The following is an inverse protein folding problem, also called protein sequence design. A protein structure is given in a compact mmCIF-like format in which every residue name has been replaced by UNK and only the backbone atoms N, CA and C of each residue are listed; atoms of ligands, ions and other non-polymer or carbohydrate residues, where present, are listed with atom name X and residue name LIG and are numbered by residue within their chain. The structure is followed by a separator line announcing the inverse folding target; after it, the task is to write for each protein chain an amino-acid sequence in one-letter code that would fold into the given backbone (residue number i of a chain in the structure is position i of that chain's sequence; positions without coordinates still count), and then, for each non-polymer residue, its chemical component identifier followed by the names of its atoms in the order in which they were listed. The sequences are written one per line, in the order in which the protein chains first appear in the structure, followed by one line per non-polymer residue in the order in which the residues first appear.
data_IF_551687201943
#
_entry.id   IF_551687201943
#
_cell.length_a   1.000
_cell.length_b   1.000
_cell.length_c   1.000
_cell.angle_alpha   90.00
_cell.angle_beta   90.00
_cell.angle_gamma   90.00
#
_symmetry.space_group_name_H-M   'P 1'
#
loop_
_entity.id
_entity.type
_entity.pdbx_description
1 polymer ?
#
# COMPACT_ATOMS: atom_id res chain seq x y z
N UNK A 1 32.08 -20.72 28.18
CA UNK A 1 31.65 -19.22 28.12
C UNK A 1 31.11 -19.45 26.75
N UNK A 2 29.72 -19.05 26.39
CA UNK A 2 29.31 -19.06 25.03
C UNK A 2 28.99 -18.01 24.56
N UNK A 3 29.76 -17.30 23.60
CA UNK A 3 29.26 -16.15 23.02
C UNK A 3 28.50 -16.18 21.66
N UNK A 4 27.28 -15.80 22.00
CA UNK A 4 26.56 -15.53 20.88
C UNK A 4 26.87 -14.44 20.12
N UNK A 5 27.04 -14.09 18.66
CA UNK A 5 26.60 -13.28 18.19
C UNK A 5 25.49 -13.30 16.77
N UNK A 6 24.44 -12.94 16.86
CA UNK A 6 23.15 -12.67 16.34
C UNK A 6 22.51 -12.36 16.04
N UNK A 7 22.43 -10.29 16.85
CA UNK A 7 21.48 -9.19 16.55
C UNK A 7 21.96 -8.43 15.78
N UNK A 8 23.34 -8.13 14.80
CA UNK A 8 23.42 -7.77 13.69
C UNK A 8 22.56 -7.14 12.62
N UNK A 9 23.10 -8.58 11.75
CA UNK A 9 22.23 -9.26 10.71
C UNK A 9 20.71 -8.83 10.43
N UNK A 10 19.74 -9.17 11.46
CA UNK A 10 18.10 -9.02 11.57
C UNK A 10 17.90 -7.35 11.26
N UNK A 11 18.35 -6.81 12.05
CA UNK A 11 17.88 -5.50 11.93
C UNK A 11 18.38 -4.76 10.72
N UNK A 12 19.41 -5.12 10.27
CA UNK A 12 20.00 -4.36 8.82
C UNK A 12 18.96 -4.42 7.53
N UNK A 13 18.84 -5.49 7.57
CA UNK A 13 17.65 -6.48 6.88
C UNK A 13 16.02 -6.01 7.34
N UNK A 14 15.62 -5.77 7.90
CA UNK A 14 14.75 -5.58 8.37
C UNK A 14 14.67 -4.44 7.68
N UNK A 15 15.26 -3.34 7.97
CA UNK A 15 15.39 -1.57 7.88
C UNK A 15 15.36 -1.81 6.37
N UNK A 16 15.85 -2.09 5.71
CA UNK A 16 15.97 -2.47 4.23
C UNK A 16 14.84 -2.92 3.39
N UNK A 17 14.17 -3.71 4.08
CA UNK A 17 12.82 -4.07 3.43
C UNK A 17 11.82 -2.82 3.83
N UNK A 18 12.10 -2.16 4.92
CA UNK A 18 10.59 -0.73 5.31
C UNK A 18 11.38 0.19 4.25
N UNK A 19 12.76 0.48 4.36
CA UNK A 19 13.09 1.51 3.28
C UNK A 19 12.90 0.99 1.99
N UNK A 20 12.74 0.03 1.41
CA UNK A 20 12.64 -0.57 0.06
C UNK A 20 11.11 -0.11 -0.13
N UNK A 21 10.27 -0.70 0.69
CA UNK A 21 8.32 -0.84 1.24
C UNK A 21 8.15 0.89 1.13
N UNK A 22 8.80 1.67 1.85
CA UNK A 22 8.24 3.14 1.54
C UNK A 22 8.51 3.80 0.08
N UNK A 23 10.23 3.62 -0.18
CA UNK A 23 9.69 3.94 -1.95
C UNK A 23 9.37 3.21 -2.93
N UNK A 24 8.94 1.98 -2.69
CA UNK A 24 7.79 1.56 -3.47
C UNK A 24 6.55 2.18 -3.38
N UNK A 25 6.37 2.29 -2.14
CA UNK A 25 4.52 3.16 -2.08
C UNK A 25 4.90 4.93 -2.31
N UNK A 26 5.54 5.27 -1.69
CA UNK A 26 5.99 6.94 -2.36
C UNK A 26 6.22 6.66 -4.29
N UNK A 27 6.89 6.47 -4.76
CA UNK A 27 6.71 5.98 -6.45
C UNK A 27 5.53 5.84 -6.76
N UNK A 28 4.55 4.40 -5.75
CA UNK A 28 3.74 4.20 -6.57
C UNK A 28 2.24 5.25 -6.12
N UNK A 29 2.84 5.81 -5.05
CA UNK A 29 1.52 7.13 -5.45
C UNK A 29 1.68 8.40 -6.05
N UNK A 30 3.10 8.56 -6.13
CA UNK A 30 3.65 9.76 -7.29
C UNK A 30 3.03 9.57 -8.75
N UNK A 31 3.31 8.31 -9.20
CA UNK A 31 3.21 7.84 -10.63
C UNK A 31 1.40 8.15 -10.78
N UNK A 32 0.51 7.39 -9.70
CA UNK A 32 -0.90 7.79 -9.92
C UNK A 32 -1.53 9.00 -9.93
N UNK A 33 -0.76 9.57 -9.15
CA UNK A 33 -1.31 11.09 -8.86
C UNK A 33 -0.74 11.98 -10.15
N UNK A 34 0.47 11.71 -10.73
CA UNK A 34 0.32 12.26 -11.96
C UNK A 34 -0.69 11.91 -13.25
N UNK A 35 -0.99 10.26 -13.21
CA UNK A 35 -1.64 9.69 -14.38
C UNK A 35 -3.36 10.14 -14.24
N UNK A 36 -3.78 10.01 -12.71
CA UNK A 36 -5.15 9.92 -12.58
C UNK A 36 -5.74 11.50 -11.60
N UNK A 37 -4.83 12.27 -11.11
CA UNK A 37 -5.04 13.35 -10.45
C UNK A 37 -5.68 14.63 -10.60
N UNK A 38 -6.93 14.28 -11.37
CA UNK A 38 -7.43 15.07 -12.04
C UNK A 38 -7.15 16.96 -12.15
N UNK A 39 -5.87 17.25 -12.13
CA UNK A 39 -5.49 18.00 -12.04
C UNK A 39 -4.59 18.49 -10.93
N UNK A 40 -4.94 17.81 -9.80
CA UNK A 40 -3.58 18.04 -8.69
C UNK A 40 -2.74 17.08 -8.76
N UNK A 41 -1.62 17.92 -8.32
CA UNK A 41 -0.20 17.04 -8.64
C UNK A 41 0.71 17.04 -7.02
N UNK A 42 1.20 16.15 -7.50
CA UNK A 42 2.14 15.94 -6.34
C UNK A 42 4.08 15.61 -6.73
N UNK A 43 4.57 16.68 -5.71
CA UNK A 43 5.82 16.52 -6.29
C UNK A 43 6.58 15.29 -5.14
N UNK A 44 7.72 14.60 -5.80
CA UNK A 44 8.23 13.79 -4.81
C UNK A 44 8.72 14.13 -3.67
N UNK A 45 9.53 15.43 -3.44
CA UNK A 45 10.05 16.39 -2.25
C UNK A 45 8.68 16.20 -1.43
N UNK A 46 7.17 16.52 -1.48
CA UNK A 46 6.28 16.84 -0.68
C UNK A 46 5.78 15.05 -0.06
N UNK A 47 5.98 13.81 -0.77
CA UNK A 47 5.65 12.46 -0.29
C UNK A 47 6.78 12.23 0.72
N UNK A 48 7.86 12.64 0.70
CA UNK A 48 9.19 12.76 0.98
C UNK A 48 10.10 11.48 0.74
N UNK A 49 10.25 11.60 -0.91
CA UNK A 49 10.75 9.88 -1.54
C UNK A 49 11.56 10.65 -2.72
N UNK A 50 11.91 10.23 -2.92
CA UNK A 50 13.23 9.81 -4.23
C UNK A 50 12.48 9.44 -5.23
N UNK A 51 13.01 9.35 -6.41
CA UNK A 51 13.24 8.85 -8.17
C UNK A 51 13.62 7.48 -7.50
N UNK A 52 12.90 6.25 -7.96
CA UNK A 52 14.04 4.94 -7.96
C UNK A 52 14.76 4.71 -9.09
N UNK A 53 15.79 4.61 -8.32
CA UNK A 53 17.63 4.73 -8.90
C UNK A 53 17.77 2.92 -9.84
N UNK A 54 17.49 2.06 -8.78
CA UNK A 54 17.87 0.50 -9.24
C UNK A 54 17.00 -0.14 -10.44
N UNK A 55 17.70 -1.02 -11.40
CA UNK A 55 16.52 -1.16 -11.84
C UNK A 55 15.71 -2.52 -11.74
N UNK A 56 15.67 -3.28 -10.50
CA UNK A 56 14.90 -3.96 -10.17
C UNK A 56 14.13 -3.57 -9.06
N UNK A 57 13.89 -2.23 -8.45
CA UNK A 57 13.10 -1.84 -7.70
C UNK A 57 11.81 -0.83 -8.80
N UNK A 58 13.35 -0.07 -10.15
CA UNK A 58 12.06 0.13 -11.15
C UNK A 58 10.74 -0.99 -11.70
N UNK A 59 11.67 -2.16 -11.75
CA UNK A 59 10.69 -3.20 -12.51
C UNK A 59 9.37 -3.34 -11.20
N UNK A 60 9.64 -4.04 -10.26
CA UNK A 60 9.09 -3.85 -8.88
C UNK A 60 7.86 -2.42 -8.65
N UNK A 61 8.26 -1.30 -8.88
CA UNK A 61 7.43 -0.16 -8.80
C UNK A 61 6.46 -0.25 -10.08
N UNK A 62 7.08 -0.31 -11.33
CA UNK A 62 6.07 -0.71 -12.65
C UNK A 62 4.91 -2.00 -12.91
N UNK A 63 5.24 -2.88 -11.85
CA UNK A 63 4.44 -3.63 -12.11
C UNK A 63 3.75 -3.34 -10.97
N UNK A 64 3.23 -2.60 -9.30
CA UNK A 64 2.75 -1.86 -8.71
C UNK A 64 1.65 -1.16 -9.79
N UNK A 65 2.42 -0.51 -10.55
CA UNK A 65 1.40 0.50 -11.41
C UNK A 65 0.71 -0.34 -12.12
N UNK A 66 0.81 -1.37 -12.36
CA UNK A 66 0.17 -2.20 -13.61
C UNK A 66 -1.04 -2.71 -12.69
N UNK A 67 -0.45 -3.35 -11.40
CA UNK A 67 -1.65 -3.66 -10.68
C UNK A 67 -3.03 -2.88 -10.57
N UNK A 68 -2.24 -1.75 -9.93
CA UNK A 68 -3.12 -0.77 -9.90
C UNK A 68 -4.06 -0.34 -11.03
N UNK A 69 -3.73 -0.15 -12.04
CA UNK A 69 -4.69 -0.35 -13.40
C UNK A 69 -5.62 -1.25 -13.39
N UNK A 70 -5.46 -2.31 -13.48
CA UNK A 70 -6.14 -3.43 -12.89
C UNK A 70 -7.26 -3.11 -12.08
N UNK A 71 -7.05 -3.04 -11.00
CA UNK A 71 -7.88 -2.23 -9.66
C UNK A 71 -8.79 -0.62 -9.69
N UNK A 72 -8.19 -0.09 -10.76
CA UNK A 72 -8.74 0.69 -11.22
C UNK A 72 -9.88 0.50 -12.33
N UNK A 73 -9.48 -0.58 -13.04
CA UNK A 73 -10.76 -0.31 -14.07
C UNK A 73 -11.95 -1.75 -13.31
N UNK A 74 -11.70 -1.60 -11.96
CA UNK A 74 -13.04 -2.36 -11.20
C UNK A 74 -14.12 -1.35 -10.52
N UNK A 75 -15.04 -1.10 -11.27
CA UNK A 75 -16.18 -0.39 -11.42
C UNK A 75 -16.67 -0.52 -9.95
N UNK A 76 -17.37 -1.65 -9.15
CA UNK A 76 -17.45 -1.71 -8.19
C UNK A 76 -16.54 -1.23 -6.62
N UNK A 77 -15.43 -1.62 -7.05
CA UNK A 77 -14.41 -0.94 -6.14
C UNK A 77 -14.02 0.20 -5.88
N UNK A 78 -13.89 0.81 -7.29
CA UNK A 78 -14.28 2.43 -7.24
C UNK A 78 -15.14 3.52 -6.72
N UNK A 79 -16.65 2.45 -6.90
CA UNK A 79 -17.65 2.98 -6.59
C UNK A 79 -17.55 3.41 -4.84
N UNK A 80 -17.12 2.23 -4.11
CA UNK A 80 -16.97 2.55 -2.65
C UNK A 80 -15.75 3.21 -2.07
N UNK A 81 -14.71 3.37 -2.93
CA UNK A 81 -13.30 3.95 -2.75
C UNK A 81 -13.60 5.71 -2.76
N UNK A 82 -14.46 5.85 -3.70
CA UNK A 82 -15.06 7.46 -3.72
C UNK A 82 -16.65 7.71 -2.69
N UNK A 83 -17.26 6.85 -1.86
CA UNK A 83 -18.13 7.11 -1.18
C UNK A 83 -17.06 8.00 -0.11
N UNK A 84 -18.27 9.14 0.34
CA UNK A 84 -18.02 10.42 1.07
C UNK A 84 -17.53 10.09 2.29
N UNK A 85 -18.22 9.22 3.07
CA UNK A 85 -17.42 8.36 4.06
C UNK A 85 -16.46 7.36 4.45
N UNK A 86 -15.85 7.06 3.26
CA UNK A 86 -14.23 6.96 3.45
C UNK A 86 -13.53 8.18 3.30
N UNK A 87 -13.07 9.28 4.31
CA UNK A 87 -12.54 10.05 4.59
C UNK A 87 -10.92 9.55 4.81
N UNK A 88 -10.12 10.62 4.99
CA UNK A 88 -8.33 10.16 4.68
C UNK A 88 -8.30 10.36 6.39
N UNK A 89 -8.46 9.61 6.98
CA UNK A 89 -8.53 9.37 8.58
C UNK A 89 -7.28 8.23 9.05
N UNK A 90 -7.37 8.39 10.66
CA UNK A 90 -6.50 7.23 10.98
C UNK A 90 -7.05 5.87 10.98
N UNK A 91 -8.28 6.16 11.59
CA UNK A 91 -9.08 5.27 12.29
C UNK A 91 -9.65 4.62 11.20
N UNK A 92 -10.30 5.15 9.74
CA UNK A 92 -10.66 4.56 8.61
C UNK A 92 -9.30 3.70 7.74
N UNK A 93 -7.95 4.03 7.95
CA UNK A 93 -7.04 3.39 7.49
C UNK A 93 -6.67 2.19 8.21
N UNK A 94 -6.97 2.12 9.37
CA UNK A 94 -6.91 1.04 10.67
C UNK A 94 -7.70 0.16 10.38
N UNK A 95 -9.10 0.83 10.53
CA UNK A 95 -10.10 -0.38 9.86
C UNK A 95 -10.15 -1.02 9.03
N UNK A 96 -9.66 -0.56 7.71
CA UNK A 96 -9.41 -0.93 6.11
C UNK A 96 -8.23 -1.97 6.42
N UNK A 97 -6.65 -1.48 7.15
CA UNK A 97 -5.92 -2.37 7.01
C UNK A 97 -6.13 -3.96 8.07
N UNK A 98 -6.76 -3.85 9.37
CA UNK A 98 -7.08 -4.89 10.05
C UNK A 98 -7.84 -5.43 8.78
N UNK A 99 -9.32 -5.16 8.46
CA UNK A 99 -10.26 -6.13 7.59
C UNK A 99 -9.03 -6.67 6.85
N UNK A 100 -8.06 -6.37 5.96
CA UNK A 100 -7.80 -6.73 5.24
C UNK A 100 -7.33 -8.25 5.49
N UNK A 101 -6.97 -8.24 7.01
CA UNK A 101 -5.73 -8.95 6.92
C UNK A 101 -6.56 -9.84 8.23
N UNK A 102 -7.91 -10.06 8.71
CA UNK A 102 -8.75 -9.97 9.79
C UNK A 102 -8.36 -11.84 10.04
N UNK A 103 -8.13 -12.60 8.74
CA UNK A 103 -8.44 -13.82 9.08
C UNK A 103 -7.18 -14.68 9.34
N UNK A 104 -5.85 -13.89 9.41
CA UNK A 104 -4.95 -14.04 9.94
C UNK A 104 -4.12 -14.53 8.18
N UNK A 105 -4.29 -14.74 7.63
CA UNK A 105 -3.75 -14.86 6.35
C UNK A 105 -3.19 -13.72 5.81
N UNK A 106 -1.93 -13.90 5.15
CA UNK A 106 -1.19 -12.83 4.42
C UNK A 106 -0.47 -13.65 3.04
N UNK A 107 -0.64 -12.68 2.12
CA UNK A 107 0.12 -12.60 0.42
C UNK A 107 0.20 -11.37 0.15
N UNK A 108 0.74 -11.74 -1.20
CA UNK A 108 0.98 -9.77 -2.14
C UNK A 108 0.28 -9.54 -2.43
N UNK A 109 -1.42 -9.92 -2.82
CA UNK A 109 -2.49 -9.42 -3.40
C UNK A 109 -2.94 -8.58 -2.48
N UNK A 110 -2.79 -9.30 -0.82
CA UNK A 110 -3.50 -8.16 0.63
C UNK A 110 -2.69 -7.05 0.85
N UNK A 111 -1.02 -7.27 0.00
CA UNK A 111 -0.19 -6.41 0.70
C UNK A 111 -0.17 -4.92 -0.29
N UNK A 112 -0.50 -5.70 -1.44
CA UNK A 112 -0.95 -4.09 -2.58
C UNK A 112 -1.87 -3.92 -2.48
N UNK A 113 -3.40 -4.27 -1.80
CA UNK A 113 -4.40 -3.64 -1.70
C UNK A 113 -4.39 -2.72 -0.51
N UNK A 114 -2.95 -3.02 0.27
CA UNK A 114 -3.07 -1.75 1.55
C UNK A 114 -2.58 -0.79 0.49
N UNK A 115 -1.46 -0.64 -0.06
CA UNK A 115 -1.14 -0.05 -0.84
C UNK A 115 -1.80 0.74 -1.60
N UNK A 116 -2.68 0.13 -2.15
CA UNK A 116 -4.24 0.56 -3.17
C UNK A 116 -4.53 1.68 -2.41
N UNK A 117 -5.25 0.88 -1.52
CA UNK A 117 -5.90 1.81 -0.51
C UNK A 117 -5.41 3.02 0.01
N UNK A 118 -4.02 2.79 0.43
CA UNK A 118 -3.39 4.47 0.90
C UNK A 118 -2.97 4.97 0.16
N UNK A 119 -2.48 4.74 -1.13
CA UNK A 119 -2.62 5.17 -2.52
C UNK A 119 -4.11 6.75 -2.90
N UNK A 120 -5.39 5.70 -2.56
CA UNK A 120 -6.59 6.10 -2.64
C UNK A 120 -7.06 7.08 -1.50
N UNK A 121 -6.59 7.19 -0.68
CA UNK A 121 -6.67 8.24 0.54
C UNK A 121 -5.82 9.12 0.52
N UNK A 122 -4.85 9.37 -0.27
CA UNK A 122 -3.64 10.25 -0.89
C UNK A 122 -4.66 10.95 -1.73
N UNK A 123 -4.46 10.31 -2.82
CA UNK A 123 -5.32 10.85 -4.22
C UNK A 123 -7.36 11.59 -3.21
N UNK A 124 -7.80 11.24 -2.38
CA UNK A 124 -8.71 11.69 -2.20
C UNK A 124 -8.36 12.58 -1.33
N UNK A 125 -7.19 13.32 0.00
CA UNK A 125 -6.88 13.97 0.62
C UNK A 125 -6.34 15.19 -0.39
N UNK A 126 -5.81 15.10 -1.58
CA UNK A 126 -5.43 16.41 -2.45
C UNK A 126 -6.73 17.00 -3.26
N UNK A 127 -7.95 15.96 -3.70
CA UNK A 127 -9.02 16.26 -3.54
C UNK A 127 -9.89 16.91 -2.99
N UNK A 128 -9.56 16.45 -1.72
CA UNK A 128 -10.49 17.54 -0.50
C UNK A 128 -9.33 18.25 -0.26
N UNK A 129 -8.48 18.89 -0.57
CA UNK A 129 -7.52 20.63 -0.58
C UNK A 129 -6.57 20.06 1.11
N UNK A 130 -6.53 18.59 1.43
CA UNK A 130 -6.12 18.51 2.89
C UNK A 130 -4.33 18.01 2.64
N UNK A 131 -3.78 18.41 2.05
CA UNK A 131 -2.30 17.93 1.71
C UNK A 131 -1.70 17.49 2.48
N UNK A 132 -1.51 18.05 3.74
CA UNK A 132 -0.63 17.65 5.05
C UNK A 132 -0.81 16.68 5.64
N UNK A 133 -1.96 15.96 5.37
CA UNK A 133 -1.90 14.35 5.75
C UNK A 133 -1.42 13.54 5.24
N UNK A 134 -1.08 14.30 3.57
CA UNK A 134 -0.61 13.14 2.79
C UNK A 134 0.83 11.98 3.17
N UNK A 135 1.88 12.70 4.08
CA UNK A 135 3.01 11.83 4.75
C UNK A 135 2.19 11.20 5.96
N UNK A 136 1.51 11.70 6.72
CA UNK A 136 0.85 11.30 7.59
C UNK A 136 0.33 9.45 6.97
N UNK A 137 -0.43 9.38 5.90
CA UNK A 137 -0.68 8.34 5.28
C UNK A 137 0.08 7.64 4.77
N UNK A 138 0.97 7.85 4.13
CA UNK A 138 2.17 6.96 4.25
C UNK A 138 2.83 6.14 5.45
N UNK A 139 3.04 7.06 6.48
CA UNK A 139 3.68 6.89 8.10
C UNK A 139 2.62 5.46 8.46
N UNK A 140 1.06 5.72 8.25
CA UNK A 140 0.56 4.69 9.04
C UNK A 140 0.58 3.46 7.80
N UNK A 141 1.06 3.45 6.90
CA UNK A 141 0.75 2.20 6.04
C UNK A 141 2.49 1.91 6.54
N UNK A 142 3.36 2.36 6.18
CA UNK A 142 4.77 2.04 6.98
C UNK A 142 4.60 1.03 8.15
N UNK A 143 3.83 1.80 9.22
CA UNK A 143 4.04 1.43 10.78
C UNK A 143 3.10 -0.17 10.80
N UNK A 144 1.53 0.08 10.41
CA UNK A 144 1.19 -1.34 9.77
C UNK A 144 1.63 -1.78 9.27
N UNK A 145 2.58 -1.87 8.38
CA UNK A 145 3.79 -2.75 7.72
C UNK A 145 4.79 -3.31 8.73
N UNK A 146 5.46 -2.51 9.63
CA UNK A 146 6.61 -2.60 10.71
C UNK A 146 6.21 -3.51 11.37
N UNK A 147 4.57 -3.04 11.77
CA UNK A 147 4.29 -3.92 13.35
C UNK A 147 3.29 -5.44 12.87
N UNK A 148 2.83 -5.43 11.84
CA UNK A 148 2.27 -6.34 11.12
C UNK A 148 2.32 -7.72 10.30
N UNK A 149 3.18 -7.11 9.22
CA UNK A 149 3.66 -7.43 7.55
C UNK A 149 5.05 -7.90 7.79
N UNK A 150 6.09 -7.43 8.75
CA UNK A 150 7.30 -7.30 8.10
C UNK A 150 8.06 -8.39 8.70
N UNK A 151 7.81 -9.43 9.17
CA UNK A 151 8.55 -10.69 9.30
C UNK A 151 7.81 -11.81 8.27
N UNK A 152 6.46 -11.48 7.92
CA UNK A 152 6.15 -12.42 6.90
C UNK A 152 6.98 -11.90 5.68
N UNK A 153 7.26 -10.36 5.10
CA UNK A 153 7.95 -9.91 3.68
C UNK A 153 9.20 -10.88 4.08
N UNK A 154 9.71 -10.55 5.08
CA UNK A 154 10.99 -11.08 5.61
C UNK A 154 11.66 -12.70 5.16
N UNK A 155 10.47 -13.33 5.61
CA UNK A 155 10.58 -15.05 5.29
C UNK A 155 9.80 -14.94 3.59
N UNK A 156 9.40 -14.29 2.90
CA UNK A 156 9.14 -13.94 1.36
C UNK A 156 10.67 -14.27 0.64
N UNK A 157 11.55 -13.43 1.63
CA UNK A 157 12.62 -12.85 1.06
C UNK A 157 12.80 -11.74 0.30
N UNK A 158 12.08 -10.57 0.60
CA UNK A 158 11.77 -9.31 0.88
C UNK A 158 10.68 -9.01 -0.29
N UNK A 159 10.90 -7.75 -0.83
CA UNK A 159 9.42 -7.34 -2.22
C UNK A 159 9.73 -7.95 -3.62
N UNK A 160 10.99 -9.09 -3.64
CA UNK A 160 11.17 -9.85 -5.25
C UNK A 160 10.10 -10.75 -5.00
N UNK A 161 9.40 -10.88 -4.02
CA UNK A 161 8.42 -12.11 -3.84
C UNK A 161 7.18 -11.85 -4.22
N UNK A 162 6.43 -10.38 -4.86
CA UNK A 162 5.70 -9.54 -5.54
C UNK A 162 5.75 -10.37 -7.14
N UNK A 163 7.07 -10.22 -7.65
CA UNK A 163 7.37 -10.76 -9.10
C UNK A 163 6.81 -12.03 -9.23
N UNK A 164 6.65 -13.05 -8.69
CA UNK A 164 5.83 -14.46 -9.00
C UNK A 164 4.31 -14.30 -8.53
N UNK A 165 4.09 -13.13 -8.51
CA UNK A 165 2.83 -13.33 -8.53
C UNK A 165 1.84 -12.42 -9.95
N UNK A 166 2.34 -11.92 -10.40
CA UNK A 166 2.41 -11.12 -11.98
C UNK A 166 1.96 -12.13 -13.07
N UNK A 167 1.02 -11.64 -13.61
CA UNK A 167 0.64 -12.32 -14.77
C UNK A 167 -0.28 -13.88 -14.36
N UNK A 168 -0.43 -13.36 -13.14
CA UNK A 168 -1.77 -14.57 -12.67
C UNK A 168 -3.20 -13.60 -13.07
N UNK A 169 -4.21 -14.40 -13.23
CA UNK A 169 -5.71 -13.58 -13.08
C UNK A 169 -5.95 -12.67 -11.91
N UNK A 170 -5.38 -12.92 -11.08
CA UNK A 170 -5.69 -13.11 -9.65
C UNK A 170 -5.78 -11.16 -9.53
N UNK A 171 -5.58 -10.48 -9.96
CA UNK A 171 -5.72 -9.05 -9.84
C UNK A 171 -7.28 -8.87 -9.46
N UNK A 172 -8.42 -9.39 -10.53
CA UNK A 172 -10.07 -9.55 -9.99
C UNK A 172 -9.86 -10.14 -9.00
N UNK A 173 -9.40 -10.81 -8.73
CA UNK A 173 -10.10 -11.63 -7.48
C UNK A 173 -9.29 -10.62 -5.88
N UNK A 174 -8.49 -10.07 -6.32
CA UNK A 174 -8.12 -8.92 -5.51
C UNK A 174 -8.66 -7.32 -5.21
N UNK A 175 -9.18 -7.43 -6.58
CA UNK A 175 -10.19 -6.10 -6.69
C UNK A 175 -11.97 -6.89 -5.92
N UNK A 176 -12.34 -7.48 -6.33
CA UNK A 176 -13.07 -8.24 -5.24
C UNK A 176 -13.07 -8.43 -4.06
N UNK A 177 -12.17 -8.63 -3.47
CA UNK A 177 -11.86 -9.17 -2.33
C UNK A 177 -11.60 -7.99 -1.44
N UNK A 178 -10.60 -6.81 -2.41
CA UNK A 178 -10.89 -5.71 -1.34
C UNK A 178 -12.42 -4.32 -1.58
N UNK A 179 -13.10 -4.91 -2.45
CA UNK A 179 -14.60 -4.35 -2.63
C UNK A 179 -15.60 -5.45 -1.46
N UNK A 180 -15.37 -6.23 -1.02
CA UNK A 180 -16.02 -6.97 0.37
C UNK A 180 -15.12 -6.41 1.71
N UNK A 181 -14.07 -6.10 1.46
CA UNK A 181 -13.30 -5.57 2.87
C UNK A 181 -14.29 -4.09 2.89
N UNK A 182 -14.25 -3.09 1.92
CA UNK A 182 -14.29 -2.00 2.11
C UNK A 182 -16.06 -1.95 2.16
N UNK A 183 -16.49 -2.54 1.80
CA UNK A 183 -18.19 -2.84 1.72
C UNK A 183 -18.81 -3.05 3.67
N UNK A 184 -17.66 -4.27 4.21
CA UNK A 184 -17.80 -4.07 5.26
C UNK A 184 -17.36 -3.28 6.83
N UNK A 185 -16.52 -2.25 6.37
CA UNK A 185 -16.17 -1.13 6.99
C UNK A 185 -17.39 -0.23 6.60
N UNK A 186 -18.14 -0.24 5.66
CA UNK A 186 -18.70 1.21 4.96
C UNK A 186 -19.92 0.83 5.80
N UNK A 187 -20.44 -0.50 5.91
CA UNK A 187 -21.46 -1.17 6.72
C UNK A 187 -21.84 -0.75 7.78
N UNK A 188 -20.78 -1.22 8.47
CA UNK A 188 -20.42 -1.11 9.89
C UNK A 188 -20.49 0.31 10.68
N UNK A 189 -19.89 1.40 9.54
CA UNK A 189 -20.32 2.93 9.88
C UNK A 189 -21.77 3.22 8.97
N UNK A 190 -22.64 3.15 8.87
CA UNK A 190 -23.55 2.96 8.58
C UNK A 190 -24.70 3.04 9.13
N UNK A 191 -24.32 1.82 10.03
CA UNK A 191 -25.19 1.34 11.15
C UNK A 191 -25.08 2.15 12.63
#
# INVERSE_FOLDING_TARGET
MASHPGGGDQGNNTEQILDLGAALLKDFIYERVQRHGGGNTVTRTQLGGVALCDPNHKKLGQCLQQIGDELDGHVELQRMIDDSSLSPTKEIFMKVAFEIFSDGKFNWGRVVALFYFACRLVIKALVTHIPDIIRTIIRWTMDYLQDHLINWIRDQGGWEGIKSHFGTPTWQTVAVFLAGVLTTVLVVRKM
#
